data_IF_334190909791
#
_entry.id   IF_334190909791
#
_cell.length_a   1.000
_cell.length_b   1.000
_cell.length_c   1.000
_cell.angle_alpha   90.00
_cell.angle_beta   90.00
_cell.angle_gamma   90.00
#
_symmetry.space_group_name_H-M   'P 1'
#
loop_
_entity.id
_entity.type
_entity.pdbx_description
1 polymer ?
#
# COMPACT_ATOMS: atom_id res chain seq x y z
N UNK A 1 -44.57 12.54 -27.70
CA UNK A 1 -44.30 14.25 -27.71
C UNK A 1 -42.40 13.91 -26.55
N UNK A 2 -41.75 13.67 -27.13
CA UNK A 2 -40.76 14.70 -28.28
C UNK A 2 -40.07 15.86 -27.71
N UNK A 3 -38.95 15.76 -27.00
CA UNK A 3 -37.97 17.13 -26.95
C UNK A 3 -38.32 17.17 -25.32
N UNK A 4 -37.19 17.06 -24.39
CA UNK A 4 -36.27 18.02 -23.36
C UNK A 4 -35.31 17.10 -22.64
N UNK A 5 -34.36 16.68 -22.79
CA UNK A 5 -33.27 15.79 -22.48
C UNK A 5 -32.27 15.52 -23.45
N UNK A 6 -31.55 16.81 -23.46
CA UNK A 6 -30.39 17.29 -23.96
C UNK A 6 -29.73 18.24 -24.10
N UNK A 7 -29.34 18.96 -22.88
CA UNK A 7 -28.37 19.78 -22.76
C UNK A 7 -27.90 19.52 -21.38
N UNK A 8 -27.00 19.08 -21.15
CA UNK A 8 -26.45 19.16 -20.00
C UNK A 8 -24.72 17.97 -19.46
N UNK A 9 -24.50 17.93 -20.82
CA UNK A 9 -22.91 17.05 -21.00
C UNK A 9 -22.43 17.80 -22.20
N UNK A 10 -21.68 18.88 -22.28
CA UNK A 10 -21.07 19.59 -22.75
C UNK A 10 -20.67 20.80 -22.00
N UNK A 11 -19.63 21.24 -21.25
CA UNK A 11 -18.34 21.87 -21.18
C UNK A 11 -17.57 21.81 -19.74
N UNK A 12 -16.73 20.72 -20.34
CA UNK A 12 -14.97 20.84 -20.22
C UNK A 12 -14.28 19.67 -21.03
N UNK A 13 -14.57 20.15 -22.42
CA UNK A 13 -13.42 19.68 -23.19
C UNK A 13 -12.85 20.62 -23.03
N UNK A 14 -12.06 21.01 -22.08
CA UNK A 14 -10.51 22.35 -22.47
C UNK A 14 -9.72 21.90 -23.64
N UNK A 15 -9.70 22.09 -24.56
CA UNK A 15 -8.93 21.80 -25.72
C UNK A 15 -7.22 21.99 -25.12
N UNK A 16 -6.61 20.68 -24.98
CA UNK A 16 -5.38 21.00 -25.04
C UNK A 16 -4.85 21.21 -26.59
N UNK A 17 -4.68 22.19 -27.11
CA UNK A 17 -3.78 22.55 -28.00
C UNK A 17 -2.71 22.74 -27.86
N UNK A 18 -2.17 21.32 -28.35
CA UNK A 18 -0.55 21.18 -28.41
C UNK A 18 0.00 22.67 -28.99
N UNK A 19 0.42 23.24 -28.35
CA UNK A 19 1.57 24.06 -28.84
C UNK A 19 2.74 23.66 -28.28
N UNK A 20 4.10 23.25 -29.06
CA UNK A 20 5.10 23.60 -29.24
C UNK A 20 5.72 24.59 -28.60
N UNK A 21 5.41 25.24 -27.37
CA UNK A 21 6.49 26.81 -26.75
C UNK A 21 6.99 26.07 -25.94
N UNK A 22 8.16 25.85 -25.63
CA UNK A 22 8.96 25.78 -24.61
C UNK A 22 8.39 26.54 -22.90
N UNK A 23 8.01 25.58 -22.07
CA UNK A 23 7.16 25.59 -21.05
C UNK A 23 8.38 26.88 -20.16
N UNK A 24 7.89 28.13 -20.00
CA UNK A 24 8.55 28.73 -19.03
C UNK A 24 8.74 28.23 -17.46
N UNK A 25 9.98 28.46 -17.33
CA UNK A 25 10.04 28.11 -15.44
C UNK A 25 9.19 28.60 -14.93
N UNK A 26 9.09 28.29 -14.13
CA UNK A 26 7.69 28.61 -12.87
C UNK A 26 8.67 29.71 -12.13
N UNK A 27 7.90 30.83 -11.75
CA UNK A 27 8.08 31.92 -11.05
C UNK A 27 8.55 32.20 -9.53
N UNK A 28 7.37 30.78 -9.17
CA UNK A 28 7.13 30.37 -7.60
C UNK A 28 7.44 28.85 -7.72
N UNK A 29 7.65 28.57 -6.36
CA UNK A 29 7.66 27.08 -6.31
C UNK A 29 6.28 26.15 -6.71
N UNK A 30 5.98 25.20 -7.13
CA UNK A 30 4.63 24.48 -7.63
C UNK A 30 4.30 24.41 -6.30
N UNK A 31 2.37 24.32 -6.18
CA UNK A 31 2.15 23.50 -5.18
C UNK A 31 2.39 22.07 -4.75
N UNK A 32 1.95 21.77 -3.88
CA UNK A 32 1.58 20.68 -3.58
C UNK A 32 0.45 20.37 -2.77
N UNK A 33 0.06 19.19 -3.67
CA UNK A 33 -1.00 18.49 -3.81
C UNK A 33 -0.73 17.36 -2.37
N UNK A 34 -1.89 16.90 -1.61
CA UNK A 34 -1.59 15.80 -0.69
C UNK A 34 -3.17 14.94 -0.97
N UNK A 35 -2.81 13.80 -1.45
CA UNK A 35 -3.73 12.16 -1.71
C UNK A 35 -3.91 11.46 -0.93
N UNK A 36 -5.07 11.12 0.16
CA UNK A 36 -4.94 9.49 0.55
C UNK A 36 -5.37 8.29 -0.41
N UNK A 37 -4.81 7.69 -0.03
CA UNK A 37 -5.63 6.44 -0.82
C UNK A 37 -6.85 6.41 -1.41
N UNK A 38 -8.06 6.60 -0.66
CA UNK A 38 -9.33 6.91 -1.33
C UNK A 38 -9.67 8.14 -2.21
N UNK A 39 -8.44 8.85 -2.48
CA UNK A 39 -8.62 9.97 -3.15
C UNK A 39 -8.89 11.65 -2.96
N UNK A 40 -9.47 11.67 -1.48
CA UNK A 40 -9.83 12.67 -1.01
C UNK A 40 -8.15 13.36 -1.00
N UNK A 41 -8.17 14.76 -1.43
CA UNK A 41 -6.85 15.72 -1.53
C UNK A 41 -7.32 17.27 -0.92
N UNK A 42 -5.91 17.44 -0.71
CA UNK A 42 -5.83 18.85 -0.23
C UNK A 42 -4.46 19.85 -1.11
N UNK A 43 -4.67 20.94 -0.79
CA UNK A 43 -3.09 21.44 -1.16
C UNK A 43 -2.68 22.08 -0.13
N UNK A 44 -1.38 21.90 0.18
CA UNK A 44 -0.82 22.20 1.68
C UNK A 44 -0.55 23.29 1.51
N UNK A 45 -0.52 24.13 2.94
CA UNK A 45 0.05 25.41 2.80
C UNK A 45 1.59 25.85 2.62
N UNK A 46 1.36 26.31 1.89
CA UNK A 46 2.94 26.88 0.91
C UNK A 46 3.69 28.01 2.56
N UNK A 47 5.16 26.94 2.88
CA UNK A 47 5.85 28.09 3.99
C UNK A 47 6.89 29.07 3.62
N UNK A 48 8.13 28.76 4.18
CA UNK A 48 8.99 29.82 3.44
C UNK A 48 9.48 29.20 2.68
N UNK A 49 10.32 30.09 1.26
CA UNK A 49 10.90 29.32 0.09
C UNK A 49 11.87 30.49 -0.15
N UNK A 50 12.86 29.82 -0.86
CA UNK A 50 13.81 30.44 -1.72
C UNK A 50 13.83 29.86 -3.22
N UNK A 51 13.39 30.81 -4.12
CA UNK A 51 13.07 30.57 -5.93
C UNK A 51 13.75 31.54 -6.62
N UNK A 52 14.82 30.67 -7.25
CA UNK A 52 15.82 31.01 -8.35
C UNK A 52 14.86 30.25 -9.90
N UNK A 53 14.63 31.45 -10.73
CA UNK A 53 14.50 30.96 -12.10
C UNK A 53 14.82 31.87 -13.18
N UNK A 54 14.95 31.35 -14.53
CA UNK A 54 15.42 31.94 -15.22
C UNK A 54 14.08 32.77 -16.23
N UNK A 55 14.33 33.78 -16.70
CA UNK A 55 13.19 34.66 -17.36
C UNK A 55 13.26 34.12 -18.84
N UNK A 56 12.29 34.62 -20.00
CA UNK A 56 12.30 33.83 -20.82
C UNK A 56 13.56 35.60 -21.43
N UNK A 57 13.56 35.98 -21.31
CA UNK A 57 15.44 37.00 -21.64
C UNK A 57 16.39 35.77 -21.59
N UNK A 58 16.57 34.96 -20.69
CA UNK A 58 17.69 34.21 -20.62
C UNK A 58 17.98 35.03 -19.10
N UNK A 59 17.44 35.81 -18.33
CA UNK A 59 18.41 36.46 -16.86
C UNK A 59 17.88 35.80 -16.11
N UNK A 60 18.34 35.65 -15.08
CA UNK A 60 18.34 34.61 -13.82
C UNK A 60 18.02 35.79 -12.62
N UNK A 61 16.76 34.99 -12.38
CA UNK A 61 16.29 36.13 -11.03
C UNK A 61 15.42 35.00 -9.90
N UNK A 62 16.01 35.75 -8.78
CA UNK A 62 14.99 35.11 -6.87
C UNK A 62 14.17 35.36 -6.66
N UNK A 63 13.31 34.88 -5.75
CA UNK A 63 12.23 35.57 -4.77
C UNK A 63 12.57 34.77 -3.23
N UNK A 64 12.49 35.32 -2.30
CA UNK A 64 12.78 35.03 -0.76
C UNK A 64 10.87 35.14 -0.51
N UNK A 65 10.44 34.15 0.25
CA UNK A 65 9.33 34.37 0.84
C UNK A 65 9.44 33.53 2.27
N UNK A 66 9.46 34.65 3.43
CA UNK A 66 9.69 34.24 4.83
C UNK A 66 8.19 34.11 5.14
N UNK A 67 8.14 32.44 5.56
CA UNK A 67 6.77 31.86 6.09
C UNK A 67 6.80 31.75 7.87
N UNK A 68 5.92 31.44 8.27
CA UNK A 68 6.10 31.30 9.70
C UNK A 68 6.20 29.23 9.82
N UNK A 69 6.93 29.38 11.07
CA UNK A 69 7.08 27.58 11.40
C UNK A 69 5.64 27.31 11.25
N UNK A 70 5.68 25.79 10.95
CA UNK A 70 4.04 25.03 10.84
C UNK A 70 3.47 24.95 12.23
N UNK A 71 4.22 24.72 13.29
CA UNK A 71 4.00 24.42 14.87
C UNK A 71 3.72 25.96 15.62
N UNK A 72 3.97 27.36 14.81
CA UNK A 72 3.42 28.51 14.95
C UNK A 72 1.95 28.59 15.28
N UNK A 73 1.57 28.99 16.55
CA UNK A 73 -0.10 28.87 16.73
C UNK A 73 -1.05 29.74 16.01
N UNK A 74 -0.49 30.74 14.95
CA UNK A 74 -1.21 31.65 13.95
C UNK A 74 -1.35 31.03 13.06
N UNK A 75 -0.42 29.60 12.46
CA UNK A 75 -0.62 29.04 11.15
C UNK A 75 -1.35 27.87 11.41
N UNK A 76 -2.02 27.79 12.47
CA UNK A 76 -2.82 26.47 12.90
C UNK A 76 -4.56 26.30 12.57
N UNK A 77 -5.04 27.66 12.34
CA UNK A 77 -6.06 27.77 11.74
C UNK A 77 -5.87 28.13 9.63
N UNK A 78 -4.99 28.36 9.27
CA UNK A 78 -4.62 28.14 7.80
C UNK A 78 -4.26 26.80 6.95
N UNK A 79 -3.62 25.87 8.32
CA UNK A 79 -2.86 24.57 7.82
C UNK A 79 -4.23 23.71 7.23
N UNK A 80 -4.32 23.29 6.18
CA UNK A 80 -4.98 22.33 5.68
C UNK A 80 -4.93 20.99 6.59
N UNK A 81 -6.24 20.77 6.29
CA UNK A 81 -6.63 19.01 7.15
C UNK A 81 -7.09 17.91 5.99
N UNK A 82 -5.82 17.08 6.04
CA UNK A 82 -6.66 16.10 4.87
C UNK A 82 -6.95 14.82 6.01
N UNK A 83 -8.49 14.79 5.43
CA UNK A 83 -9.03 13.72 6.69
C UNK A 83 -8.45 12.49 5.93
N UNK A 84 -8.18 11.69 7.20
CA UNK A 84 -7.61 10.14 6.80
C UNK A 84 -8.59 9.21 7.05
N UNK A 85 -8.84 8.00 6.61
CA UNK A 85 -9.32 7.34 6.91
C UNK A 85 -9.75 6.93 8.27
N UNK A 86 -10.86 6.32 8.53
CA UNK A 86 -10.83 6.04 10.80
C UNK A 86 -10.01 5.08 10.69
N UNK A 87 -9.11 5.56 11.99
CA UNK A 87 -8.12 4.53 12.44
C UNK A 87 -8.24 3.32 12.99
N UNK A 88 -8.13 2.51 12.33
CA UNK A 88 -8.55 0.72 12.81
C UNK A 88 -7.81 0.37 13.82
N UNK A 89 -6.82 1.09 14.03
CA UNK A 89 -5.89 1.06 15.13
C UNK A 89 -4.65 1.75 15.33
N UNK A 90 -3.95 2.33 16.13
CA UNK A 90 -3.50 2.95 16.72
C UNK A 90 -1.76 3.05 15.84
N UNK A 91 -1.15 2.02 14.96
CA UNK A 91 -0.40 1.60 14.91
C UNK A 91 -0.81 1.38 13.29
N UNK A 92 -1.88 1.52 12.61
CA UNK A 92 -2.20 1.73 11.03
C UNK A 92 -1.53 2.81 10.55
N UNK A 93 -0.81 2.32 9.19
CA UNK A 93 0.04 3.44 8.52
C UNK A 93 -1.24 3.37 7.25
N UNK A 94 -1.13 4.53 7.07
CA UNK A 94 -2.11 5.16 5.65
C UNK A 94 -0.87 5.54 4.44
N UNK A 95 -0.84 5.06 2.98
CA UNK A 95 -0.33 6.01 2.31
C UNK A 95 -1.12 7.08 1.92
N UNK A 96 -0.07 7.39 1.66
CA UNK A 96 -0.03 9.22 0.72
C UNK A 96 0.32 9.15 -0.50
N UNK A 97 0.06 10.41 -1.09
CA UNK A 97 0.49 11.01 -2.47
C UNK A 97 1.15 12.14 -2.13
N UNK A 98 2.28 12.75 -2.47
CA UNK A 98 2.57 13.87 -2.82
C UNK A 98 2.95 14.18 -3.98
N UNK A 99 2.04 15.20 -4.51
CA UNK A 99 2.41 15.74 -5.77
C UNK A 99 2.41 17.22 -6.17
N UNK A 100 3.24 17.33 -6.83
CA UNK A 100 3.74 18.85 -7.62
C UNK A 100 3.55 18.98 -8.93
N UNK A 101 2.87 18.37 -9.48
CA UNK A 101 2.32 18.20 -10.34
C UNK A 101 2.99 18.00 -11.78
N UNK A 102 3.81 18.91 -12.69
CA UNK A 102 4.75 18.44 -13.35
C UNK A 102 6.00 19.34 -12.94
N UNK A 103 6.06 19.74 -12.01
CA UNK A 103 7.74 20.15 -11.32
C UNK A 103 7.99 19.52 -10.44
N UNK A 104 8.03 17.69 -10.35
CA UNK A 104 8.57 17.21 -9.22
C UNK A 104 9.67 18.18 -8.69
N UNK A 105 10.20 17.47 -7.67
CA UNK A 105 11.42 17.98 -6.76
C UNK A 105 12.43 16.87 -6.98
N UNK A 106 13.83 17.42 -6.52
CA UNK A 106 14.91 16.29 -6.92
C UNK A 106 14.73 15.31 -5.63
N UNK A 107 14.22 16.17 -4.47
CA UNK A 107 14.17 14.91 -3.20
C UNK A 107 13.36 16.28 -2.31
N UNK A 108 12.94 15.31 -1.32
CA UNK A 108 12.01 16.06 -0.61
C UNK A 108 12.16 15.57 1.16
N UNK A 109 12.15 16.15 2.43
CA UNK A 109 12.01 15.70 3.29
C UNK A 109 10.49 15.81 4.11
N UNK A 110 10.05 14.79 4.45
CA UNK A 110 9.07 14.82 5.56
C UNK A 110 9.41 14.88 6.85
N UNK A 111 8.60 15.62 7.56
CA UNK A 111 8.57 16.04 8.96
C UNK A 111 7.52 15.64 9.68
N UNK A 112 6.94 15.10 10.80
CA UNK A 112 6.04 15.10 12.07
C UNK A 112 5.80 15.84 13.11
N UNK A 113 4.86 16.18 14.10
CA UNK A 113 4.92 16.18 14.89
C UNK A 113 3.37 15.95 15.44
N UNK A 114 3.10 15.30 16.56
CA UNK A 114 1.86 15.22 17.40
C UNK A 114 1.25 16.77 17.55
N UNK A 115 0.04 16.58 17.53
CA UNK A 115 -0.75 17.35 17.78
C UNK A 115 -0.86 18.73 19.03
N UNK A 116 -0.05 17.97 20.34
CA UNK A 116 0.59 18.85 21.21
C UNK A 116 1.45 19.67 21.06
N UNK A 117 2.21 19.67 20.13
CA UNK A 117 3.15 20.36 19.65
C UNK A 117 2.64 21.92 19.25
N UNK A 118 1.61 22.06 18.87
CA UNK A 118 1.45 23.39 18.68
C UNK A 118 1.85 24.53 19.83
N UNK A 119 2.07 25.74 18.97
CA UNK A 119 2.88 26.84 20.57
C UNK A 119 4.24 26.31 20.29
N UNK A 120 5.01 25.02 19.86
CA UNK A 120 6.55 24.78 20.16
C UNK A 120 6.76 24.70 19.22
N UNK A 121 7.54 25.64 18.85
CA UNK A 121 8.22 25.54 17.31
C UNK A 121 10.09 24.79 17.41
N UNK A 122 10.13 24.74 19.14
CA UNK A 122 11.48 24.43 19.11
C UNK A 122 11.42 22.52 19.36
N UNK A 123 9.97 22.10 19.38
CA UNK A 123 9.91 20.89 19.30
C UNK A 123 10.40 19.69 18.51
N UNK A 124 10.82 18.96 18.87
CA UNK A 124 11.61 17.37 18.00
C UNK A 124 10.55 17.04 16.61
N UNK A 125 11.08 17.02 15.46
CA UNK A 125 9.88 16.70 14.08
C UNK A 125 10.82 15.05 14.15
N UNK A 126 9.70 14.18 14.14
CA UNK A 126 9.97 12.53 13.47
C UNK A 126 10.50 13.26 12.18
N UNK A 127 10.92 12.08 11.16
CA UNK A 127 11.36 12.38 10.11
C UNK A 127 10.58 10.65 9.69
N UNK A 128 9.93 11.09 8.01
CA UNK A 128 9.08 9.77 7.79
C UNK A 128 9.96 9.76 6.70
N UNK A 129 9.65 8.57 6.01
CA UNK A 129 10.20 7.96 5.12
C UNK A 129 9.35 8.00 4.18
N UNK A 130 10.02 8.37 2.70
CA UNK A 130 9.52 8.79 1.22
C UNK A 130 9.76 8.16 0.56
N UNK A 131 8.89 7.48 -0.25
CA UNK A 131 9.31 6.78 -1.76
C UNK A 131 9.02 7.73 -2.99
N UNK A 132 10.28 8.28 -3.81
CA UNK A 132 9.86 8.75 -5.16
C UNK A 132 9.33 7.86 -6.05
N UNK A 133 8.16 7.59 -6.55
CA UNK A 133 7.33 7.32 -8.36
C UNK A 133 8.27 7.93 -9.36
N UNK A 134 7.83 6.82 -10.07
CA UNK A 134 8.34 6.89 -11.85
C UNK A 134 7.62 8.44 -12.48
N UNK A 135 6.17 8.34 -11.93
CA UNK A 135 5.83 9.61 -12.46
C UNK A 135 5.97 10.84 -11.97
N UNK A 136 7.05 11.07 -11.23
CA UNK A 136 7.71 12.22 -9.90
C UNK A 136 6.42 12.69 -9.12
N UNK A 137 5.94 11.64 -8.68
CA UNK A 137 5.19 11.76 -7.15
C UNK A 137 5.91 11.20 -6.06
N UNK A 138 5.44 11.32 -4.95
CA UNK A 138 6.37 10.74 -3.97
C UNK A 138 5.29 9.86 -2.88
N UNK A 139 5.52 8.63 -2.36
CA UNK A 139 4.71 8.22 -1.12
C UNK A 139 5.28 8.78 0.15
N UNK A 140 4.38 8.41 0.85
CA UNK A 140 4.71 8.07 2.71
C UNK A 140 3.65 7.64 2.95
N UNK A 141 4.31 6.57 4.40
CA UNK A 141 3.26 5.69 5.20
C UNK A 141 2.89 7.07 6.24
N UNK A 142 1.62 7.46 6.77
CA UNK A 142 1.57 7.84 7.73
C UNK A 142 0.24 7.67 8.88
N UNK A 143 0.52 7.79 10.38
CA UNK A 143 -0.62 7.33 10.94
C UNK A 143 -1.52 8.24 11.07
N UNK A 144 -3.21 7.54 10.97
CA UNK A 144 -3.88 7.74 10.91
C UNK A 144 -4.55 9.15 12.37
N UNK A 145 -3.65 8.94 13.20
CA UNK A 145 -3.48 10.34 14.42
C UNK A 145 -3.67 11.59 13.74
N UNK A 146 -3.73 12.52 14.46
CA UNK A 146 -3.77 13.84 14.14
C UNK A 146 -2.52 14.21 14.42
N UNK A 147 -1.67 14.60 13.07
CA UNK A 147 -0.60 15.01 12.94
C UNK A 147 -0.30 15.96 12.32
N UNK A 148 0.85 16.84 12.60
CA UNK A 148 1.01 18.23 11.63
C UNK A 148 2.57 18.11 11.07
N UNK A 149 2.55 18.19 10.01
CA UNK A 149 3.10 17.86 8.68
C UNK A 149 3.88 18.69 8.14
N UNK A 150 5.18 18.94 7.73
CA UNK A 150 6.66 20.22 7.37
C UNK A 150 6.43 18.83 6.15
N UNK A 151 6.64 18.97 4.61
CA UNK A 151 7.56 18.57 3.39
C UNK A 151 8.36 20.03 3.27
N UNK A 152 9.36 19.56 3.40
CA UNK A 152 11.47 19.92 2.95
C UNK A 152 11.16 19.77 1.54
N UNK A 153 11.24 20.64 0.21
CA UNK A 153 11.47 20.11 -0.86
C UNK A 153 12.60 21.28 -1.65
N UNK A 154 13.22 20.14 -2.51
CA UNK A 154 14.52 20.83 -3.39
C UNK A 154 14.43 20.65 -4.30
N UNK A 155 14.39 21.68 -5.25
CA UNK A 155 15.00 21.85 -6.58
C UNK A 155 16.25 21.80 -7.17
N UNK A 156 16.81 21.29 -8.30
CA UNK A 156 18.21 22.01 -8.57
C UNK A 156 18.00 21.44 -10.45
N UNK A 157 17.31 22.70 -10.84
CA UNK A 157 17.11 22.16 -12.53
C UNK A 157 17.88 23.23 -13.35
N UNK A 158 18.43 23.15 -14.09
CA UNK A 158 19.16 24.48 -15.27
C UNK A 158 17.96 25.08 -15.17
N UNK A 159 16.74 25.40 -15.65
CA UNK A 159 15.78 26.75 -15.76
C UNK A 159 15.33 27.06 -14.32
N UNK A 160 15.01 26.36 -12.74
CA UNK A 160 14.96 27.13 -11.51
C UNK A 160 15.34 26.04 -10.65
N UNK A 161 15.94 26.40 -9.46
CA UNK A 161 16.31 25.75 -7.98
C UNK A 161 15.87 26.35 -7.40
N UNK A 162 15.76 26.03 -6.08
CA UNK A 162 15.24 26.13 -4.98
C UNK A 162 15.14 25.08 -3.86
N UNK A 163 14.49 25.87 -2.57
CA UNK A 163 14.04 25.16 -1.73
C UNK A 163 12.48 26.03 -1.41
N UNK A 164 11.29 25.16 -0.71
CA UNK A 164 10.22 25.85 -0.18
C UNK A 164 9.57 24.11 0.85
N UNK A 165 8.80 24.85 1.74
CA UNK A 165 8.31 24.14 2.56
C UNK A 165 6.78 24.36 2.93
N UNK A 166 6.16 22.95 3.20
CA UNK A 166 5.19 22.88 2.91
C UNK A 166 4.23 22.44 3.78
N UNK A 167 3.39 22.87 4.82
CA UNK A 167 2.62 22.14 5.65
C UNK A 167 1.08 21.77 5.70
N UNK A 168 0.93 20.39 6.27
CA UNK A 168 -0.49 20.25 6.41
C UNK A 168 -0.79 19.60 7.39
N UNK A 169 -2.21 18.81 8.05
CA UNK A 169 -2.30 18.24 9.15
C UNK A 169 -3.20 16.82 8.51
N UNK A 170 -3.43 15.77 8.86
CA UNK A 170 -4.29 14.73 9.42
C UNK A 170 -5.22 15.00 10.29
N UNK A 171 -6.36 14.16 9.90
CA UNK A 171 -7.58 14.12 10.65
C UNK A 171 -7.57 13.02 10.77
N UNK A 172 -7.96 11.65 11.52
CA UNK A 172 -8.87 10.71 11.25
C UNK A 172 -10.50 11.23 10.66
N UNK A 173 -11.27 10.32 9.95
CA UNK A 173 -12.49 10.85 8.87
C UNK A 173 -13.25 10.31 10.22
N UNK A 174 -14.31 11.14 10.72
CA UNK A 174 -15.26 11.19 11.50
C UNK A 174 -14.96 10.92 13.40
N UNK A 175 -13.53 12.05 13.63
CA UNK A 175 -12.91 12.09 15.06
C UNK A 175 -14.34 12.64 15.91
N UNK A 176 -15.74 12.85 15.16
CA UNK A 176 -16.41 13.50 15.88
C UNK A 176 -17.10 11.85 16.49
N UNK A 177 -17.20 12.23 18.02
CA UNK A 177 -17.18 10.36 18.24
C UNK A 177 -17.61 9.33 17.63
N UNK A 178 -17.36 8.27 17.48
CA UNK A 178 -17.73 7.59 17.20
C UNK A 178 -18.89 6.26 18.04
N UNK A 179 -20.43 6.46 17.43
CA UNK A 179 -20.93 5.28 18.56
C UNK A 179 -20.71 4.44 18.37
N UNK A 180 -20.43 3.69 20.11
CA UNK A 180 -20.11 1.97 20.21
C UNK A 180 -21.64 1.61 19.71
N UNK A 181 -21.39 0.90 18.80
CA UNK A 181 -22.98 -0.22 18.30
C UNK A 181 -23.01 -1.52 19.70
N UNK A 182 -21.84 -2.61 19.85
CA UNK A 182 -22.11 -3.55 20.36
C UNK A 182 -20.19 -3.88 21.01
N UNK A 183 -19.84 -4.07 22.17
CA UNK A 183 -18.97 -3.80 23.19
C UNK A 183 -18.95 -5.68 23.83
N UNK A 184 -18.46 -7.13 23.38
CA UNK A 184 -18.96 -7.81 23.84
C UNK A 184 -17.41 -8.88 24.48
N UNK A 185 -17.58 -9.40 25.44
CA UNK A 185 -16.21 -10.45 25.90
C UNK A 185 -16.43 -11.79 26.48
N UNK A 186 -15.84 -12.43 25.10
CA UNK A 186 -16.41 -13.85 25.46
C UNK A 186 -15.57 -14.79 26.11
N UNK A 187 -16.18 -15.17 27.36
CA UNK A 187 -15.73 -15.35 28.47
C UNK A 187 -14.90 -16.91 28.51
N UNK A 188 -15.00 -17.72 27.69
CA UNK A 188 -14.34 -18.79 27.23
C UNK A 188 -13.62 -18.89 26.40
N UNK A 189 -12.94 -17.93 26.00
CA UNK A 189 -11.80 -17.60 24.70
C UNK A 189 -10.63 -18.91 24.67
N UNK A 190 -10.66 -19.79 25.74
CA UNK A 190 -10.21 -20.74 25.67
C UNK A 190 -10.13 -22.10 24.80
N UNK A 191 -11.51 -21.85 24.50
CA UNK A 191 -12.57 -22.78 23.67
C UNK A 191 -12.44 -22.29 21.89
N UNK A 192 -12.49 -20.78 21.76
CA UNK A 192 -12.49 -20.49 20.68
C UNK A 192 -10.84 -20.86 20.11
N UNK A 193 -11.13 -21.77 18.71
CA UNK A 193 -10.08 -21.76 17.75
C UNK A 193 -9.66 -21.16 16.54
N UNK A 194 -11.67 -20.45 16.03
CA UNK A 194 -11.54 -20.20 14.73
C UNK A 194 -12.18 -19.18 14.78
N UNK A 195 -12.10 -18.11 14.23
CA UNK A 195 -13.06 -16.88 14.01
C UNK A 195 -13.51 -16.83 12.58
N UNK A 196 -14.44 -16.47 12.35
CA UNK A 196 -15.43 -16.61 11.12
C UNK A 196 -16.06 -14.87 11.06
N UNK A 197 -15.81 -14.61 10.14
CA UNK A 197 -16.34 -12.71 10.05
C UNK A 197 -17.13 -12.74 8.63
N UNK A 198 -18.47 -12.77 8.78
CA UNK A 198 -18.65 -12.11 7.21
C UNK A 198 -19.73 -10.52 7.51
N UNK A 199 -18.61 -9.42 7.37
CA UNK A 199 -19.03 -7.99 6.88
C UNK A 199 -19.35 -7.42 5.62
N UNK A 200 -19.38 -6.18 5.85
CA UNK A 200 -20.33 -5.16 4.73
C UNK A 200 -18.96 -4.15 4.30
N UNK A 201 -19.00 -3.64 4.85
CA UNK A 201 -18.58 -1.95 4.44
C UNK A 201 -18.05 -1.20 5.97
N UNK A 202 -16.89 -0.95 6.08
CA UNK A 202 -16.39 0.14 6.78
C UNK A 202 -15.12 -0.64 7.04
N UNK A 203 -14.70 -1.28 8.07
CA UNK A 203 -12.93 -2.68 8.48
C UNK A 203 -13.38 -3.10 9.75
N UNK A 204 -12.59 -4.18 9.17
CA UNK A 204 -12.14 -5.32 10.21
C UNK A 204 -10.80 -5.67 10.40
N UNK A 205 -10.75 -5.32 12.16
CA UNK A 205 -9.46 -5.62 12.56
C UNK A 205 -9.36 -6.59 13.43
N UNK A 206 -8.59 -7.28 13.37
CA UNK A 206 -8.09 -8.51 14.11
C UNK A 206 -6.37 -8.25 14.64
N UNK A 207 -6.33 -8.42 15.96
CA UNK A 207 -5.31 -8.27 16.42
C UNK A 207 -4.98 -8.34 17.90
N UNK A 208 -3.60 -8.79 18.39
CA UNK A 208 -3.25 -9.57 19.24
C UNK A 208 -3.23 -8.81 20.80
N UNK A 209 -4.13 -8.83 21.24
CA UNK A 209 -4.47 -7.67 22.78
C UNK A 209 -3.55 -8.35 24.12
N UNK A 210 -2.38 -7.49 24.02
CA UNK A 210 -1.28 -7.83 24.88
C UNK A 210 -2.68 -7.58 26.73
N UNK A 211 -3.13 -6.64 27.39
CA UNK A 211 -3.89 -6.83 28.13
C UNK A 211 -5.22 -7.55 28.09
N UNK A 212 -5.84 -8.23 27.72
CA UNK A 212 -6.98 -9.29 27.79
C UNK A 212 -6.53 -10.46 27.83
N UNK A 213 -7.52 -11.05 28.26
CA UNK A 213 -7.32 -12.73 29.17
C UNK A 213 -8.68 -13.21 28.50
N UNK A 214 -9.28 -12.31 27.98
CA UNK A 214 -10.56 -12.61 26.92
C UNK A 214 -10.98 -12.39 25.80
N UNK A 215 -11.10 -12.56 24.50
CA UNK A 215 -11.51 -12.23 23.09
C UNK A 215 -12.78 -11.26 23.22
N UNK A 216 -12.37 -9.78 23.38
CA UNK A 216 -12.67 -9.04 22.74
C UNK A 216 -13.81 -8.60 21.58
N UNK A 217 -14.84 -8.32 21.09
CA UNK A 217 -15.14 -7.91 19.66
C UNK A 217 -16.19 -6.19 20.48
N UNK A 218 -15.53 -5.81 19.36
CA UNK A 218 -16.17 -4.19 19.48
C UNK A 218 -16.82 -3.29 18.06
N UNK A 219 -17.69 -2.93 17.95
CA UNK A 219 -18.34 -2.46 16.61
C UNK A 219 -18.36 -1.10 16.88
N UNK A 220 -18.32 -0.36 16.04
CA UNK A 220 -18.28 0.96 16.15
C UNK A 220 -19.23 1.61 14.78
N UNK A 221 -19.64 2.76 14.81
CA UNK A 221 -19.89 3.53 13.46
C UNK A 221 -20.38 4.56 13.76
N UNK A 222 -20.55 5.37 12.43
CA UNK A 222 -20.73 6.95 12.21
C UNK A 222 -22.14 7.65 13.11
N UNK A 223 -22.74 6.68 13.03
CA UNK A 223 -24.45 7.14 13.16
C UNK A 223 -24.61 6.03 14.30
N UNK A 224 -25.38 6.18 15.65
CA UNK A 224 -26.03 5.55 16.48
C UNK A 224 -26.99 4.36 15.67
N UNK A 225 -26.81 2.86 16.38
CA UNK A 225 -26.82 1.98 15.62
C UNK A 225 -28.30 1.41 16.35
N UNK A 226 -29.52 1.45 15.89
CA UNK A 226 -30.90 0.69 15.82
C UNK A 226 -29.86 -0.70 16.70
N UNK A 227 -30.70 -1.51 17.80
CA UNK A 227 -30.82 -3.09 17.80
C UNK A 227 -30.69 -3.98 17.27
N UNK A 228 -31.49 -3.83 15.98
CA UNK A 228 -31.48 -4.64 15.01
C UNK A 228 -30.12 -4.16 13.92
N UNK A 229 -29.89 -3.60 13.83
CA UNK A 229 -28.40 -2.51 12.88
C UNK A 229 -27.17 -3.46 13.48
N UNK A 230 -26.99 -3.59 15.08
CA UNK A 230 -26.03 -4.15 15.74
C UNK A 230 -25.51 -4.97 15.13
N UNK A 231 -24.21 -5.80 15.13
CA UNK A 231 -23.50 -7.22 14.99
C UNK A 231 -23.92 -8.28 15.67
N UNK A 232 -24.31 -9.45 14.99
CA UNK A 232 -24.37 -10.30 16.22
C UNK A 232 -23.35 -11.09 16.20
N UNK A 233 -22.84 -11.94 17.54
CA UNK A 233 -21.89 -12.89 17.66
C UNK A 233 -22.46 -14.37 18.43
N UNK A 234 -21.92 -15.19 17.88
CA UNK A 234 -22.41 -16.42 18.05
C UNK A 234 -21.15 -17.46 18.17
N UNK A 235 -21.44 -18.54 19.10
CA UNK A 235 -20.31 -19.54 19.24
C UNK A 235 -21.00 -20.91 18.82
N UNK A 236 -20.31 -21.66 17.85
CA UNK A 236 -20.83 -22.61 16.74
C UNK A 236 -19.81 -23.82 17.19
N UNK A 237 -19.62 -24.32 18.25
CA UNK A 237 -18.33 -25.56 18.98
C UNK A 237 -17.36 -24.39 18.69
N UNK A 238 -16.35 -24.51 18.54
CA UNK A 238 -14.97 -23.99 18.52
C UNK A 238 -14.96 -22.56 17.59
N UNK A 239 -15.68 -22.73 17.13
CA UNK A 239 -15.85 -21.11 16.31
C UNK A 239 -16.86 -20.13 16.49
N UNK A 240 -15.82 -18.50 16.87
CA UNK A 240 -16.95 -17.43 17.10
C UNK A 240 -17.05 -16.90 15.44
N UNK A 241 -18.18 -17.04 15.49
CA UNK A 241 -19.20 -16.16 14.44
C UNK A 241 -19.28 -15.01 14.41
N UNK A 242 -18.66 -13.71 13.57
CA UNK A 242 -19.25 -12.56 13.71
C UNK A 242 -19.58 -12.08 12.45
N UNK A 243 -20.85 -11.51 12.65
CA UNK A 243 -21.88 -10.88 11.40
C UNK A 243 -22.59 -9.73 11.57
N UNK A 244 -22.03 -9.04 10.28
CA UNK A 244 -22.82 -7.44 10.34
C UNK A 244 -23.95 -7.28 10.60
N UNK A 245 -25.07 -8.09 10.42
CA UNK A 245 -26.41 -7.74 11.09
C UNK A 245 -26.65 -9.05 11.37
N UNK A 246 -27.71 -9.65 12.58
CA UNK A 246 -28.53 -10.51 12.52
C UNK A 246 -29.34 -11.12 11.44
N UNK A 247 -29.96 -12.60 11.57
CA UNK A 247 -30.28 -13.46 10.37
C UNK A 247 -31.60 -12.77 10.53
N UNK A 248 -32.71 -11.97 11.19
CA UNK A 248 -33.66 -11.15 11.51
C UNK A 248 -33.92 -10.05 10.66
N UNK A 249 -32.75 -9.39 10.69
CA UNK A 249 -32.79 -8.12 9.62
C UNK A 249 -33.26 -8.38 7.97
N UNK A 250 -34.25 -7.78 8.17
CA UNK A 250 -35.12 -7.93 6.63
C UNK A 250 -34.45 -6.09 5.80
N UNK A 251 -34.21 -5.51 6.63
CA UNK A 251 -33.75 -3.93 6.16
C UNK A 251 -32.25 -4.14 5.58
N UNK A 252 -32.14 -2.95 4.57
CA UNK A 252 -30.57 -2.55 4.13
C UNK A 252 -29.86 -1.35 5.13
N UNK A 253 -29.11 -1.75 5.58
CA UNK A 253 -27.36 -0.82 6.52
C UNK A 253 -27.06 -0.05 5.64
N UNK A 254 -27.22 0.72 5.07
CA UNK A 254 -26.03 0.92 3.94
C UNK A 254 -24.77 1.60 4.68
N UNK A 255 -25.13 2.18 6.06
CA UNK A 255 -23.25 2.57 7.00
C UNK A 255 -22.20 1.67 7.23
N UNK A 256 -21.35 2.35 6.85
CA UNK A 256 -20.06 1.79 7.38
C UNK A 256 -19.81 1.36 8.80
N UNK A 257 -19.82 0.14 9.00
CA UNK A 257 -19.27 -0.49 10.41
C UNK A 257 -17.71 -0.78 10.57
N UNK A 258 -17.06 -0.38 11.74
CA UNK A 258 -15.51 -0.57 11.97
C UNK A 258 -15.70 -1.35 13.65
N UNK A 259 -15.50 -3.30 13.40
CA UNK A 259 -15.04 -4.10 13.74
C UNK A 259 -13.77 -3.88 14.15
N UNK A 260 -13.60 -4.23 15.55
CA UNK A 260 -12.47 -4.84 16.13
C UNK A 260 -12.37 -6.09 16.81
N UNK A 261 -11.28 -6.85 16.49
CA UNK A 261 -11.67 -7.94 17.21
C UNK A 261 -10.01 -8.58 18.35
N UNK A 262 -10.10 -8.23 19.43
CA UNK A 262 -8.70 -8.02 19.99
C UNK A 262 -8.73 -9.52 20.49
N UNK A 263 -7.82 -10.43 20.10
CA UNK A 263 -7.05 -11.57 20.90
C UNK A 263 -5.90 -11.77 21.36
N UNK A 264 -6.58 -12.56 22.82
CA UNK A 264 -5.14 -12.75 24.30
C UNK A 264 -4.32 -12.99 23.27
N UNK A 265 -3.05 -11.77 23.70
CA UNK A 265 -1.76 -12.16 23.01
C UNK A 265 -1.19 -13.55 23.67
N UNK A 266 -1.66 -13.93 25.05
CA UNK A 266 -1.20 -15.13 25.56
C UNK A 266 -1.49 -16.65 24.73
N UNK A 267 -2.75 -16.51 24.32
CA UNK A 267 -3.31 -17.65 23.53
C UNK A 267 -2.67 -17.31 21.54
N UNK A 268 -3.32 -15.93 21.63
CA UNK A 268 -1.85 -16.29 20.00
C UNK A 268 -0.84 -17.00 20.13
N UNK A 269 0.55 -15.95 21.03
CA UNK A 269 1.95 -16.53 21.37
C UNK A 269 1.73 -18.28 21.90
N UNK A 270 0.74 -18.79 22.29
CA UNK A 270 0.65 -20.29 22.35
C UNK A 270 -0.03 -20.91 21.32
N UNK A 271 0.13 -20.32 20.14
CA UNK A 271 -0.64 -20.64 18.82
C UNK A 271 -1.59 -21.50 18.51
N UNK A 272 -2.64 -20.68 19.65
CA UNK A 272 -4.23 -21.44 19.97
C UNK A 272 -5.06 -21.08 18.56
N UNK A 273 -5.06 -20.28 18.36
CA UNK A 273 -5.66 -19.73 17.05
C UNK A 273 -5.87 -20.81 15.57
N UNK A 274 -6.76 -21.28 14.94
CA UNK A 274 -6.24 -22.28 14.00
C UNK A 274 -6.70 -21.50 12.70
N UNK A 275 -7.47 -21.02 12.55
CA UNK A 275 -8.69 -20.43 11.51
C UNK A 275 -8.53 -18.86 11.47
N UNK A 276 -8.44 -18.21 10.86
CA UNK A 276 -9.02 -16.73 10.58
C UNK A 276 -9.93 -16.87 9.15
N UNK A 277 -11.14 -16.61 9.36
CA UNK A 277 -11.99 -16.46 8.05
C UNK A 277 -12.60 -15.08 7.78
N UNK A 278 -12.35 -13.89 7.02
CA UNK A 278 -13.15 -13.02 6.88
C UNK A 278 -13.45 -12.93 5.54
N UNK A 279 -14.77 -12.51 5.15
CA UNK A 279 -15.82 -12.45 4.31
C UNK A 279 -16.33 -10.99 4.15
N UNK A 280 -16.03 -10.02 3.19
CA UNK A 280 -16.10 -9.09 3.11
C UNK A 280 -16.82 -8.44 1.38
N UNK A 281 -17.81 -7.37 1.51
CA UNK A 281 -18.03 -6.52 0.47
C UNK A 281 -16.99 -5.68 -0.40
N UNK A 282 -16.66 -4.51 0.57
CA UNK A 282 -16.03 -3.17 0.93
C UNK A 282 -15.81 -2.60 1.59
N UNK A 283 -15.77 -3.56 3.29
CA UNK A 283 -14.60 -3.41 3.89
C UNK A 283 -12.81 -3.71 3.89
N UNK A 284 -12.69 -3.14 4.52
CA UNK A 284 -11.00 -3.31 4.62
C UNK A 284 -10.58 -3.99 6.06
N UNK A 285 -10.00 -5.18 5.56
CA UNK A 285 -9.37 -6.15 6.50
C UNK A 285 -7.92 -6.02 7.34
N UNK A 286 -7.50 -6.64 8.02
CA UNK A 286 -6.55 -6.07 8.69
C UNK A 286 -5.92 -7.30 10.03
N UNK A 287 -5.42 -7.93 9.62
CA UNK A 287 -4.87 -8.78 10.42
C UNK A 287 -3.50 -8.76 10.63
N UNK A 288 -3.52 -8.72 12.03
CA UNK A 288 -2.12 -8.85 13.10
C UNK A 288 -1.77 -9.57 14.29
N UNK A 289 -2.17 -10.66 13.96
CA UNK A 289 -2.24 -11.77 14.82
C UNK A 289 -1.58 -12.99 14.31
N UNK A 290 -0.76 -13.62 14.99
CA UNK A 290 -0.26 -15.41 14.53
C UNK A 290 -1.32 -16.11 14.79
N UNK A 291 -1.39 -17.33 14.16
CA UNK A 291 -1.84 -18.21 13.29
C UNK A 291 -1.35 -19.40 13.37
N UNK A 292 -2.00 -20.40 13.93
CA UNK A 292 -1.19 -21.81 13.77
C UNK A 292 -1.53 -22.60 12.79
N UNK A 293 -2.08 -22.00 11.81
CA UNK A 293 -3.26 -23.03 11.02
C UNK A 293 -3.44 -21.82 9.11
N UNK A 294 -4.55 -21.19 9.33
CA UNK A 294 -5.12 -20.67 7.91
C UNK A 294 -5.28 -19.27 8.15
N UNK A 295 -5.19 -18.11 7.39
CA UNK A 295 -5.55 -16.89 7.27
C UNK A 295 -6.44 -16.75 5.75
N UNK A 296 -7.44 -16.47 6.16
CA UNK A 296 -8.58 -16.61 4.49
C UNK A 296 -9.37 -15.24 4.46
N UNK A 297 -8.87 -14.59 3.71
CA UNK A 297 -9.43 -13.40 3.58
C UNK A 297 -10.19 -13.04 2.10
N UNK A 298 -11.27 -12.64 2.26
CA UNK A 298 -12.21 -12.40 0.88
C UNK A 298 -12.79 -10.90 0.97
N UNK A 299 -12.80 -10.47 -0.10
CA UNK A 299 -13.30 -9.16 -0.06
C UNK A 299 -13.36 -8.89 -1.89
N UNK A 300 -14.48 -7.62 -1.90
CA UNK A 300 -15.11 -7.31 -3.39
C UNK A 300 -14.16 -6.12 -3.85
N UNK A 301 -14.48 -4.74 -3.07
CA UNK A 301 -13.59 -3.89 -3.30
C UNK A 301 -12.55 -3.23 -2.12
N UNK A 302 -12.56 -4.18 -0.70
CA UNK A 302 -12.05 -3.29 0.29
C UNK A 302 -10.77 -4.02 0.01
N UNK A 303 -9.60 -3.69 0.36
CA UNK A 303 -8.15 -3.81 0.73
C UNK A 303 -7.78 -4.99 1.61
N UNK A 304 -6.94 -5.97 1.66
CA UNK A 304 -6.67 -7.39 2.85
C UNK A 304 -5.18 -6.61 3.00
N UNK A 305 -4.78 -6.79 4.46
CA UNK A 305 -3.80 -6.77 4.50
C UNK A 305 -2.88 -7.92 6.07
N UNK A 306 -2.11 -8.64 5.75
CA UNK A 306 -1.82 -9.44 7.28
C UNK A 306 -0.46 -8.34 7.27
N UNK A 307 -0.16 -8.41 8.59
CA UNK A 307 1.20 -7.15 9.14
C UNK A 307 1.32 -8.26 10.42
N UNK A 308 2.86 -8.38 10.30
CA UNK A 308 3.39 -8.80 11.29
C UNK A 308 2.91 -10.20 11.58
N UNK A 309 2.23 -10.70 11.32
CA UNK A 309 1.83 -12.21 11.65
C UNK A 309 2.89 -13.24 10.83
N UNK A 310 2.79 -14.63 11.84
CA UNK A 310 3.80 -15.80 11.72
C UNK A 310 1.99 -16.77 10.99
N UNK A 311 1.90 -17.52 10.19
CA UNK A 311 0.70 -18.75 9.86
C UNK A 311 1.56 -19.87 8.98
N UNK A 312 1.20 -20.65 8.67
CA UNK A 312 1.43 -21.84 7.49
C UNK A 312 0.80 -21.46 6.61
N UNK A 313 -0.24 -21.08 6.26
CA UNK A 313 -1.06 -20.83 5.11
C UNK A 313 -1.89 -19.26 5.19
N UNK A 314 -1.59 -18.39 4.19
CA UNK A 314 -2.63 -17.15 3.85
C UNK A 314 -3.06 -17.27 2.55
N UNK A 315 -4.38 -16.74 2.67
CA UNK A 315 -5.30 -17.03 1.11
C UNK A 315 -5.67 -15.45 1.31
N UNK A 316 -5.51 -14.81 -0.07
CA UNK A 316 -5.79 -13.33 0.15
C UNK A 316 -6.47 -13.72 -1.39
N UNK A 317 -8.03 -12.55 -1.42
CA UNK A 317 -8.45 -13.17 -2.62
C UNK A 317 -9.81 -11.27 -2.80
N UNK A 318 -9.36 -10.88 -3.73
CA UNK A 318 -9.83 -9.60 -4.15
C UNK A 318 -10.56 -9.35 -5.43
N UNK A 319 -11.59 -8.46 -5.55
CA UNK A 319 -11.73 -7.69 -7.24
C UNK A 319 -10.84 -7.04 -7.25
N UNK A 320 -10.66 -5.49 -7.25
CA UNK A 320 -10.24 -4.46 -7.09
C UNK A 320 -9.72 -3.78 -5.86
N UNK A 321 -9.76 -4.55 -4.77
CA UNK A 321 -8.82 -3.92 -3.52
C UNK A 321 -7.46 -4.23 -3.85
N UNK A 322 -6.75 -3.49 -2.94
CA UNK A 322 -4.86 -4.22 -2.60
C UNK A 322 -4.75 -5.36 -1.81
N UNK A 323 -3.82 -6.13 -2.18
CA UNK A 323 -3.49 -7.18 -1.18
C UNK A 323 -2.21 -6.80 -0.58
N UNK A 324 -1.94 -7.01 0.73
CA UNK A 324 -0.55 -6.89 1.36
C UNK A 324 -0.10 -7.95 2.42
N UNK A 325 0.66 -8.54 2.02
CA UNK A 325 1.20 -9.19 3.26
C UNK A 325 2.74 -8.39 3.95
N UNK A 326 2.66 -8.15 4.75
CA UNK A 326 4.18 -7.19 5.42
C UNK A 326 4.42 -7.81 6.74
N UNK A 327 5.71 -7.77 6.72
CA UNK A 327 6.65 -7.70 8.30
C UNK A 327 6.51 -9.19 8.94
N UNK A 328 6.40 -10.39 7.92
CA UNK A 328 5.43 -11.56 8.23
C UNK A 328 6.33 -12.84 7.88
N UNK A 329 6.07 -14.10 8.66
CA UNK A 329 6.58 -15.36 8.19
C UNK A 329 5.63 -16.06 8.02
N UNK A 330 5.77 -16.89 6.41
CA UNK A 330 4.45 -17.42 6.04
C UNK A 330 4.82 -19.10 5.20
N UNK A 331 4.20 -19.80 5.75
CA UNK A 331 4.54 -21.20 4.98
C UNK A 331 3.95 -21.49 3.39
N UNK A 332 2.70 -21.26 3.06
CA UNK A 332 2.04 -21.15 1.57
C UNK A 332 1.34 -19.86 1.87
N UNK A 333 1.46 -19.21 0.70
CA UNK A 333 0.53 -17.83 0.24
C UNK A 333 0.12 -18.30 -0.93
N UNK A 334 -1.34 -17.66 -1.23
CA UNK A 334 -2.14 -17.33 -2.01
C UNK A 334 -2.79 -15.80 -2.74
N UNK A 335 -2.48 -15.69 -3.76
CA UNK A 335 -2.71 -14.10 -3.15
C UNK A 335 -3.28 -13.82 -4.67
N UNK A 336 -4.92 -13.75 -4.78
CA UNK A 336 -5.39 -13.04 -5.92
C UNK A 336 -6.21 -11.81 -6.35
N UNK A 337 -6.07 -11.00 -7.21
CA UNK A 337 -6.95 -9.85 -7.21
C UNK A 337 -7.03 -9.77 -9.00
N UNK A 338 -8.32 -8.77 -9.48
CA UNK A 338 -8.26 -8.87 -10.97
C UNK A 338 -7.49 -7.02 -11.48
N UNK A 339 -7.40 -6.49 -10.31
CA UNK A 339 -6.72 -5.16 -10.58
C UNK A 339 -6.40 -4.37 -9.58
N UNK A 340 -6.21 -4.63 -8.16
CA UNK A 340 -5.79 -4.41 -7.11
C UNK A 340 -4.01 -4.21 -7.44
N UNK A 341 -3.46 -3.97 -6.57
CA UNK A 341 -1.95 -4.25 -6.11
C UNK A 341 -1.92 -5.46 -5.49
N UNK A 342 -0.82 -6.41 -5.36
CA UNK A 342 -0.40 -6.92 -4.66
C UNK A 342 0.82 -6.80 -4.27
N UNK A 343 1.09 -6.85 -2.70
CA UNK A 343 2.55 -6.45 -1.92
C UNK A 343 2.56 -7.28 -1.13
N UNK A 344 4.09 -8.07 -1.50
CA UNK A 344 4.24 -8.92 -0.61
C UNK A 344 5.83 -8.90 0.42
N UNK A 345 5.83 -8.39 1.26
CA UNK A 345 7.19 -7.68 2.03
C UNK A 345 7.33 -8.70 3.17
N UNK A 346 8.35 -9.90 3.05
CA UNK A 346 8.91 -10.57 4.14
C UNK A 346 9.02 -12.11 3.94
N UNK A 347 9.19 -13.45 4.61
CA UNK A 347 9.25 -14.42 4.26
C UNK A 347 8.14 -15.41 3.91
N UNK A 348 8.44 -16.29 2.86
CA UNK A 348 7.54 -17.31 2.48
C UNK A 348 8.26 -18.56 1.69
N UNK A 349 7.61 -19.60 2.60
CA UNK A 349 8.35 -20.99 2.00
C UNK A 349 7.80 -20.81 0.27
N UNK A 350 6.54 -20.55 -0.44
CA UNK A 350 5.61 -20.62 -1.52
C UNK A 350 4.96 -19.68 -1.87
N UNK A 351 5.10 -19.22 -2.45
CA UNK A 351 3.87 -18.17 -3.42
C UNK A 351 2.90 -18.60 -4.31
N UNK A 352 1.73 -18.83 -4.88
CA UNK A 352 0.80 -18.60 -5.54
C UNK A 352 0.17 -17.50 -6.15
N UNK A 353 0.40 -16.83 -6.99
CA UNK A 353 -0.23 -14.97 -6.92
C UNK A 353 -0.81 -14.93 -8.86
N UNK A 354 -1.56 -14.77 -8.68
CA UNK A 354 -2.72 -14.73 -9.72
C UNK A 354 -2.99 -12.71 -9.79
N UNK A 355 -3.27 -12.39 -11.03
CA UNK A 355 -3.55 -11.20 -11.45
C UNK A 355 -4.00 -10.90 -12.69
N UNK A 356 -5.03 -10.12 -12.69
CA UNK A 356 -5.23 -9.76 -14.34
C UNK A 356 -4.83 -8.34 -14.81
N UNK A 357 -4.56 -8.11 -13.65
CA UNK A 357 -4.00 -6.19 -14.59
C UNK A 357 -3.28 -5.52 -13.07
N UNK A 358 -3.18 -6.44 -12.01
CA UNK A 358 -2.67 -5.38 -10.78
C UNK A 358 -1.35 -5.83 -11.11
N UNK A 359 -0.60 -4.79 -10.62
CA UNK A 359 1.16 -4.77 -10.02
C UNK A 359 1.60 -5.55 -9.01
N UNK A 360 2.23 -6.81 -9.08
CA UNK A 360 3.21 -6.97 -7.96
C UNK A 360 4.29 -7.11 -7.54
N UNK A 361 4.34 -6.38 -6.65
CA UNK A 361 5.46 -6.27 -5.89
C UNK A 361 6.27 -7.09 -4.80
N UNK A 362 7.26 -7.69 -4.61
CA UNK A 362 7.77 -8.84 -3.84
C UNK A 362 8.76 -8.34 -3.37
N UNK A 363 9.16 -8.21 -1.80
CA UNK A 363 10.43 -8.14 -1.46
C UNK A 363 10.47 -9.12 -0.05
N UNK A 364 11.90 -9.79 -0.39
CA UNK A 364 12.06 -10.61 1.20
C UNK A 364 12.49 -12.23 0.58
N UNK A 365 12.97 -13.08 1.44
CA UNK A 365 12.82 -14.44 1.56
C UNK A 365 11.77 -15.24 1.08
N UNK A 366 11.51 -15.71 -0.60
CA UNK A 366 11.07 -15.96 -1.35
C UNK A 366 11.46 -17.76 -1.65
N UNK A 367 11.10 -18.79 -1.48
CA UNK A 367 11.50 -20.59 -2.07
C UNK A 367 11.12 -20.42 -3.01
N UNK A 368 9.92 -20.63 -3.52
CA UNK A 368 9.00 -20.73 -4.59
C UNK A 368 8.02 -19.97 -5.04
N UNK A 369 7.55 -18.93 -6.10
CA UNK A 369 6.83 -18.78 -6.80
C UNK A 369 6.27 -18.58 -7.97
N UNK A 370 5.01 -18.84 -8.01
CA UNK A 370 4.36 -19.72 -9.18
C UNK A 370 3.86 -18.30 -9.35
N UNK A 371 3.48 -17.10 -10.91
CA UNK A 371 3.10 -15.91 -10.78
C UNK A 371 2.07 -16.12 -11.85
N UNK A 372 1.11 -15.86 -12.23
CA UNK A 372 0.21 -15.61 -13.32
C UNK A 372 -0.22 -14.09 -13.53
N UNK A 373 -0.31 -13.52 -15.23
CA UNK A 373 -0.83 -12.50 -14.95
C UNK A 373 -1.62 -12.43 -16.50
N UNK A 374 -2.10 -11.59 -16.84
CA UNK A 374 -2.46 -11.23 -18.66
C UNK A 374 -1.91 -10.02 -18.77
N UNK A 375 -1.81 -8.74 -17.74
CA UNK A 375 -1.38 -7.45 -18.26
C UNK A 375 -0.15 -6.50 -16.77
N UNK A 376 -0.16 -7.87 -15.83
CA UNK A 376 -0.09 -7.26 -14.68
C UNK A 376 1.82 -7.22 -14.52
N UNK A 377 2.21 -6.15 -14.33
CA UNK A 377 3.73 -6.39 -14.15
C UNK A 377 4.47 -6.85 -13.08
N UNK A 378 5.14 -7.68 -13.06
CA UNK A 378 5.88 -8.36 -11.62
C UNK A 378 7.61 -7.31 -11.35
N UNK A 379 7.75 -7.30 -10.18
CA UNK A 379 8.62 -6.94 -9.92
C UNK A 379 8.91 -7.52 -8.15
N UNK A 380 10.27 -7.91 -8.68
CA UNK A 380 10.82 -9.55 -7.56
C UNK A 380 12.18 -8.48 -6.95
N UNK A 381 11.98 -8.54 -6.06
CA UNK A 381 13.71 -8.46 -5.20
C UNK A 381 13.74 -9.58 -4.07
N UNK A 382 14.32 -10.56 -4.45
CA UNK A 382 15.04 -11.54 -3.70
C UNK A 382 16.22 -11.64 -2.91
N UNK A 383 16.02 -12.02 -1.20
CA UNK A 383 17.53 -12.14 -0.50
C UNK A 383 17.61 -13.49 -0.96
N UNK A 384 17.45 -14.65 -1.29
CA UNK A 384 17.73 -15.79 -1.47
C UNK A 384 17.36 -16.49 -3.08
N UNK A 385 18.21 -17.83 -3.50
CA UNK A 385 17.75 -18.25 -4.66
C UNK A 385 16.24 -18.70 -4.46
N UNK A 386 15.58 -19.05 -5.57
CA UNK A 386 14.41 -19.27 -5.78
C UNK A 386 14.37 -19.58 -7.00
N UNK A 387 13.13 -20.73 -7.08
CA UNK A 387 12.03 -21.51 -8.10
C UNK A 387 11.39 -20.38 -8.29
N UNK A 388 11.17 -20.05 -9.86
CA UNK A 388 10.07 -19.19 -10.14
C UNK A 388 9.38 -19.61 -11.74
N UNK A 389 8.32 -19.86 -11.52
CA UNK A 389 7.31 -20.06 -13.01
C UNK A 389 6.61 -18.97 -13.31
N UNK A 390 6.81 -17.79 -13.83
CA UNK A 390 6.61 -16.94 -14.51
C UNK A 390 5.28 -16.85 -15.78
N UNK A 391 4.09 -16.57 -16.05
CA UNK A 391 3.65 -16.63 -16.96
C UNK A 391 2.68 -15.35 -17.03
N UNK A 392 3.35 -14.47 -18.27
CA UNK A 392 2.24 -13.36 -18.48
C UNK A 392 1.97 -12.67 -19.96
N UNK A 393 0.43 -12.53 -20.50
CA UNK A 393 0.60 -12.36 -22.07
C UNK A 393 1.17 -10.35 -22.20
N UNK A 394 1.48 -9.85 -21.16
CA UNK A 394 1.80 -8.48 -22.26
C UNK A 394 2.49 -7.42 -20.50
N UNK A 395 2.50 -8.28 -19.57
CA UNK A 395 3.25 -7.80 -17.99
C UNK A 395 4.91 -7.74 -18.40
N UNK A 396 5.54 -6.69 -17.97
CA UNK A 396 6.74 -7.21 -17.60
C UNK A 396 7.31 -7.48 -16.30
N UNK A 397 8.90 -7.47 -16.34
CA UNK A 397 9.18 -9.00 -15.06
C UNK A 397 10.34 -8.30 -14.96
N UNK A 398 9.92 -7.67 -13.76
CA UNK A 398 11.76 -7.07 -13.30
C UNK A 398 12.10 -8.08 -11.90
N UNK A 399 12.79 -8.93 -12.11
CA UNK A 399 14.13 -9.58 -10.84
C UNK A 399 15.37 -8.95 -10.83
N UNK A 400 15.13 -8.91 -9.28
CA UNK A 400 16.54 -8.64 -8.36
C UNK A 400 16.93 -9.85 -7.67
N UNK A 401 18.23 -10.07 -7.96
CA UNK A 401 18.88 -11.59 -7.47
C UNK A 401 20.00 -11.03 -6.24
N UNK A 402 20.26 -11.54 -5.73
CA UNK A 402 21.81 -11.39 -4.75
C UNK A 402 22.57 -11.29 -5.85
N UNK A 403 23.45 -10.66 -5.42
CA UNK A 403 24.74 -10.42 -6.51
C UNK A 403 25.55 -11.17 -6.20
N UNK A 404 25.89 -12.43 -5.60
CA UNK A 404 26.74 -13.71 -6.06
C UNK A 404 25.94 -14.91 -6.21
N UNK A 405 25.09 -14.59 -6.21
CA UNK A 405 23.61 -15.85 -7.36
C UNK A 405 24.11 -16.01 -8.49
N UNK A 406 23.61 -17.45 -9.28
CA UNK A 406 23.78 -17.55 -10.45
C UNK A 406 22.35 -17.82 -10.61
N UNK A 407 21.88 -17.41 -11.58
CA UNK A 407 20.85 -18.96 -12.51
C UNK A 407 20.55 -19.78 -13.68
N UNK A 408 19.47 -20.51 -13.74
CA UNK A 408 19.05 -21.00 -15.22
C UNK A 408 17.75 -20.70 -15.44
N UNK A 409 17.46 -20.56 -16.58
CA UNK A 409 16.28 -19.39 -17.68
C UNK A 409 16.08 -20.23 -18.34
N UNK A 410 14.79 -20.60 -18.53
CA UNK A 410 14.52 -21.08 -19.57
C UNK A 410 13.15 -19.58 -20.31
N UNK A 411 13.44 -19.47 -21.05
CA UNK A 411 12.58 -17.86 -21.40
C UNK A 411 11.76 -18.61 -22.87
N UNK A 412 10.67 -18.04 -23.19
CA UNK A 412 9.38 -18.45 -24.20
C UNK A 412 9.20 -17.00 -24.06
N UNK A 413 8.72 -16.67 -25.51
CA UNK A 413 8.53 -15.32 -25.56
C UNK A 413 8.21 -15.28 -27.35
N UNK A 414 7.13 -14.45 -27.42
CA UNK A 414 6.63 -14.41 -29.18
C UNK A 414 7.63 -12.90 -29.63
N UNK A 415 7.41 -11.88 -28.87
CA UNK A 415 7.43 -10.56 -29.12
C UNK A 415 8.71 -9.50 -28.02
N UNK A 416 8.34 -10.44 -27.30
CA UNK A 416 9.37 -9.71 -25.92
C UNK A 416 10.66 -9.73 -25.70
N UNK A 417 11.38 -9.07 -24.94
CA UNK A 417 12.88 -8.92 -25.15
C UNK A 417 13.03 -9.17 -23.79
N UNK A 418 14.69 -9.65 -24.16
CA UNK A 418 15.57 -10.12 -21.95
C UNK A 418 16.66 -9.09 -22.59
N UNK A 419 17.02 -8.31 -20.88
CA UNK A 419 18.15 -7.79 -20.59
C UNK A 419 18.39 -8.10 -19.21
N UNK A 420 19.87 -8.38 -19.54
CA UNK A 420 20.81 -8.85 -17.87
C UNK A 420 21.81 -8.42 -17.89
N UNK A 421 22.12 -7.51 -17.09
CA UNK A 421 24.09 -7.68 -17.21
C UNK A 421 24.40 -8.76 -16.61
N UNK A 422 24.20 -9.53 -15.37
CA UNK A 422 24.50 -10.97 -15.40
C UNK A 422 24.67 -11.73 -16.23
N UNK A 423 24.34 -11.80 -17.77
CA UNK A 423 24.50 -12.59 -18.74
C UNK A 423 26.48 -12.25 -19.19
N UNK A 424 26.90 -11.35 -18.83
CA UNK A 424 28.57 -11.02 -18.78
C UNK A 424 29.52 -11.97 -18.39
N UNK A 425 28.63 -12.42 -17.31
CA UNK A 425 29.35 -13.08 -16.53
C UNK A 425 30.61 -14.25 -17.35
N UNK A 426 31.74 -14.53 -16.32
CA UNK A 426 32.47 -15.25 -17.19
C UNK A 426 32.10 -17.44 -17.16
N UNK A 427 32.12 -18.20 -18.22
CA UNK A 427 30.92 -18.97 -17.93
C UNK A 427 29.84 -19.01 -18.25
N UNK A 428 29.12 -18.18 -18.42
CA UNK A 428 27.95 -18.29 -18.90
C UNK A 428 27.85 -18.84 -20.28
N UNK A 429 26.39 -19.50 -19.82
CA UNK A 429 26.13 -20.17 -21.03
C UNK A 429 24.87 -20.22 -21.55
N UNK A 430 25.01 -19.75 -23.24
CA UNK A 430 23.17 -19.10 -23.85
C UNK A 430 23.36 -20.14 -25.31
N UNK A 431 21.86 -20.69 -25.30
CA UNK A 431 21.39 -21.41 -26.32
C UNK A 431 20.14 -20.49 -26.47
N UNK A 432 20.22 -19.90 -27.64
CA UNK A 432 19.11 -19.37 -28.67
C UNK A 432 18.33 -19.84 -29.62
N UNK A 433 16.82 -19.86 -29.71
CA UNK A 433 15.89 -20.26 -30.62
C UNK A 433 15.07 -19.44 -31.58
N UNK A 434 14.49 -19.17 -32.08
CA UNK A 434 13.39 -18.51 -32.63
C UNK A 434 12.91 -17.40 -31.81
N UNK A 435 11.67 -18.47 -30.55
CA UNK A 435 11.42 -17.89 -29.32
C UNK A 435 11.30 -18.22 -28.02
N UNK A 436 12.09 -19.21 -28.21
CA UNK A 436 12.94 -19.63 -26.84
C UNK A 436 14.19 -19.33 -26.70
N UNK A 437 14.93 -19.34 -25.17
CA UNK A 437 16.24 -18.60 -24.61
C UNK A 437 16.49 -19.36 -23.55
N UNK A 438 17.37 -20.37 -23.52
CA UNK A 438 18.30 -20.94 -22.29
C UNK A 438 19.13 -19.89 -21.92
N UNK A 439 19.79 -19.84 -20.73
CA UNK A 439 20.82 -19.09 -20.37
C UNK A 439 20.91 -20.09 -18.68
N UNK A 440 22.35 -20.30 -18.21
CA UNK A 440 23.16 -20.57 -17.65
C UNK A 440 24.32 -19.42 -16.95
N UNK A 441 23.56 -18.38 -15.96
CA UNK A 441 24.83 -17.79 -15.38
C UNK A 441 25.58 -18.49 -14.50
N UNK A 442 26.64 -19.13 -13.96
CA UNK A 442 27.29 -19.33 -12.91
C UNK A 442 26.93 -18.50 -11.90
N UNK A 443 27.44 -18.86 -10.40
CA UNK A 443 26.76 -18.37 -8.74
C UNK A 443 28.59 -17.63 -9.07
N UNK A 444 28.63 -17.07 -8.06
CA UNK A 444 30.25 -16.71 -7.57
C UNK A 444 30.09 -17.47 -6.57
N UNK A 445 31.25 -17.19 -6.02
CA UNK A 445 31.45 -17.82 -4.48
C UNK A 445 30.98 -17.61 -3.33
N UNK A 446 29.95 -18.27 -2.71
CA UNK A 446 29.20 -18.49 -1.71
C UNK A 446 27.74 -18.03 -2.32
N UNK A 447 27.80 -18.15 -3.71
CA UNK A 447 25.94 -18.03 -4.18
C UNK A 447 25.38 -19.37 -4.74
N UNK A 448 24.46 -19.15 -4.60
CA UNK A 448 23.46 -20.01 -4.87
C UNK A 448 22.70 -20.06 -6.30
N UNK A 449 21.91 -21.05 -6.69
CA UNK A 449 21.53 -21.11 -8.13
C UNK A 449 19.60 -20.70 -8.05
N UNK A 450 19.09 -19.77 -8.69
CA UNK A 450 17.81 -19.75 -8.87
C UNK A 450 17.46 -20.80 -10.08
N UNK A 451 16.22 -21.30 -10.18
CA UNK A 451 15.44 -22.09 -11.51
C UNK A 451 14.87 -21.18 -11.76
N UNK A 452 14.94 -20.59 -13.07
CA UNK A 452 13.48 -19.38 -13.90
C UNK A 452 12.57 -20.07 -15.05
N UNK A 453 11.80 -20.18 -15.02
CA UNK A 453 10.84 -20.60 -15.82
C UNK A 453 10.00 -19.44 -16.34
N UNK A 454 9.93 -19.00 -17.73
CA UNK A 454 9.67 -17.46 -17.76
C UNK A 454 8.73 -17.41 -19.04
N UNK A 455 7.55 -16.99 -19.43
CA UNK A 455 6.73 -17.07 -20.35
C UNK A 455 6.03 -16.12 -20.59
N UNK A 456 6.26 -15.31 -21.82
CA UNK A 456 5.56 -13.79 -22.11
C UNK A 456 5.27 -13.72 -23.42
N UNK A 457 4.14 -13.30 -23.75
CA UNK A 457 3.71 -13.00 -25.04
C UNK A 457 4.47 -11.46 -25.72
N UNK A 458 4.48 -10.67 -24.99
CA UNK A 458 5.31 -9.32 -25.74
C UNK A 458 5.69 -8.64 -24.16
N UNK A 459 5.86 -9.14 -22.55
CA UNK A 459 6.70 -8.48 -21.96
C UNK A 459 8.17 -8.28 -22.02
N UNK A 460 8.70 -7.54 -21.35
CA UNK A 460 9.88 -7.56 -20.85
C UNK A 460 10.43 -8.54 -19.55
N UNK A 461 11.05 -8.72 -19.96
CA UNK A 461 12.10 -9.88 -18.62
C UNK A 461 13.69 -8.64 -18.50
N UNK A 462 13.67 -8.14 -17.43
CA UNK A 462 14.82 -7.64 -16.48
C UNK A 462 15.42 -8.58 -15.55
N UNK A 463 16.57 -9.33 -15.55
CA UNK A 463 17.36 -9.30 -14.33
C UNK A 463 18.65 -8.77 -13.86
N UNK A 464 18.39 -8.44 -12.53
CA UNK A 464 19.50 -7.55 -12.06
C UNK A 464 20.46 -8.20 -11.00
N UNK A 465 21.48 -7.59 -10.63
CA UNK A 465 21.99 -7.90 -9.17
C UNK A 465 21.80 -6.68 -8.01
N UNK A 466 21.72 -7.43 -6.68
CA UNK A 466 21.06 -6.34 -5.53
C UNK A 466 22.41 -5.64 -5.99
N UNK A 467 22.11 -4.20 -5.59
CA UNK A 467 23.93 -3.61 -5.35
C UNK A 467 24.02 -3.68 -3.98
N UNK A 468 24.86 -4.80 -3.47
CA UNK A 468 25.82 -5.14 -2.19
C UNK A 468 25.54 -3.66 -1.49
N UNK A 469 25.22 -3.95 -0.52
CA UNK A 469 24.64 -2.82 0.74
C UNK A 469 26.63 -3.20 1.47
N UNK A 470 27.40 -2.37 0.98
CA UNK A 470 28.69 -2.31 1.36
C UNK A 470 28.39 -1.57 3.35
#
# INVERSE_FOLDING_TARGET
>A
MKRLLSLFLCAVMALALAGCGAKSAPTEPPELTVTNAQGASITAHSGSYDWDYTLKSGERTGVIADGAHPLDENCRDMTPILEMPIAVSASFLYTVTLSFGDCAPDSIILRCWNEQCWGDTQAKAEKLSVQRQDDGTYTAELLPSVGIFQVDAQWDTEDYCGRAFYSFCTKAAGSEALHTGAVLSIGESENIRKIDISWRGGCVNIYAAEQSAQISVKEESAAALAESEKMVCTIDGDTLRIRFLGDAYRGSYDGEKYLDVGLPAELVSAGHFEKIEVETTDAYIYVSADVSGEIDLSTVGGDARVMGATCPAVEIETVSGSVGLVDGTWGMVELSTVSGTIELAGEAESAEIETTSGKVDIAGALGELDFESVSGDLILATERALRLDAETESGSIYLTLPAQDGFTLDYETEKGSFDSALTEREGTLIACGDHEAYYTVPALEGGEMSELEISTVSGTLTIDASSGSN
#
